data_IF_692383734156
#
_entry.id   IF_692383734156
#
_cell.length_a   1.000
_cell.length_b   1.000
_cell.length_c   1.000
_cell.angle_alpha   90.00
_cell.angle_beta   90.00
_cell.angle_gamma   90.00
#
_symmetry.space_group_name_H-M   'P 1'
#
loop_
_entity.id
_entity.type
_entity.pdbx_description
1 polymer ?
#
# COMPACT_ATOMS: atom_id res chain seq x y z
N UNK A 1 18.03 22.94 4.28
CA UNK A 1 17.32 22.49 4.75
C UNK A 1 17.18 21.26 5.11
N UNK A 2 16.95 20.67 6.41
CA UNK A 2 17.51 19.50 6.88
C UNK A 2 16.03 18.57 6.70
N UNK A 3 15.71 17.50 5.69
CA UNK A 3 14.83 17.21 6.05
C UNK A 3 14.95 15.87 7.00
N UNK A 4 13.83 15.69 7.85
CA UNK A 4 13.66 14.54 8.85
C UNK A 4 12.65 13.94 8.49
N UNK A 5 12.97 12.50 8.49
CA UNK A 5 11.94 11.57 8.60
C UNK A 5 12.08 10.77 9.54
N UNK A 6 10.92 9.95 9.78
CA UNK A 6 9.98 9.59 9.21
C UNK A 6 8.36 10.13 9.12
N UNK A 7 7.82 10.17 8.16
CA UNK A 7 6.25 10.74 7.94
C UNK A 7 5.72 9.48 7.80
N UNK A 8 4.10 9.34 8.67
CA UNK A 8 3.51 8.28 8.96
C UNK A 8 2.33 8.61 8.30
N UNK A 9 1.74 7.91 7.25
CA UNK A 9 0.08 8.35 6.67
C UNK A 9 -0.92 7.08 7.03
N UNK A 10 -1.63 7.45 8.00
CA UNK A 10 -2.62 6.55 8.17
C UNK A 10 -3.63 6.89 7.54
N UNK A 11 -4.43 5.83 6.45
CA UNK A 11 -5.27 6.65 5.51
C UNK A 11 -6.55 7.71 5.18
N UNK A 12 -5.42 8.92 4.88
CA UNK A 12 -4.93 9.74 3.98
C UNK A 12 -5.92 10.91 4.95
N UNK A 13 -5.75 10.61 6.31
CA UNK A 13 -6.42 11.90 6.98
C UNK A 13 -5.74 11.82 8.58
N UNK A 14 -4.65 12.96 8.13
CA UNK A 14 -3.87 13.63 9.16
C UNK A 14 -1.99 13.10 9.59
N UNK A 15 -2.01 14.33 9.23
CA UNK A 15 -0.44 14.56 9.57
C UNK A 15 0.07 15.37 11.42
N UNK A 16 0.88 13.86 11.75
CA UNK A 16 1.16 14.62 12.86
C UNK A 16 2.55 13.78 13.54
N UNK A 17 4.05 14.16 13.93
CA UNK A 17 4.41 13.60 14.46
C UNK A 17 4.59 13.31 15.76
N UNK A 18 4.72 12.17 16.31
CA UNK A 18 4.95 11.13 17.64
C UNK A 18 3.57 10.96 17.83
N UNK A 19 3.32 9.68 17.51
CA UNK A 19 1.93 8.83 17.84
C UNK A 19 2.23 7.69 18.69
N UNK A 20 1.19 7.08 19.50
CA UNK A 20 1.04 6.55 21.00
C UNK A 20 0.29 5.11 20.54
N UNK A 21 0.52 3.99 20.11
CA UNK A 21 -0.18 2.55 19.86
C UNK A 21 -1.42 3.01 20.25
N UNK A 22 -1.76 3.35 20.60
CA UNK A 22 -3.48 3.50 21.34
C UNK A 22 -3.79 4.46 20.53
N UNK A 23 -3.50 5.44 19.55
CA UNK A 23 -3.74 6.43 18.96
C UNK A 23 -4.38 5.24 17.33
N UNK A 24 -3.54 4.53 17.01
CA UNK A 24 -2.84 4.02 15.51
C UNK A 24 -3.94 3.29 16.02
N UNK A 25 -4.37 2.08 17.10
CA UNK A 25 -5.38 1.13 16.91
C UNK A 25 -7.16 1.13 16.96
N UNK A 26 -7.14 2.45 17.58
CA UNK A 26 -8.69 3.84 17.44
C UNK A 26 -8.67 3.96 16.36
N UNK A 27 -7.70 4.69 15.11
CA UNK A 27 -7.72 5.40 14.01
C UNK A 27 -7.98 4.17 12.67
N UNK A 28 -7.24 3.04 12.91
CA UNK A 28 -7.72 1.28 12.32
C UNK A 28 -9.36 0.64 12.87
N UNK A 29 -9.86 1.35 13.79
CA UNK A 29 -11.29 0.65 14.21
C UNK A 29 -12.61 1.89 13.99
N UNK A 30 -11.87 3.01 13.40
CA UNK A 30 -12.72 3.90 13.29
C UNK A 30 -13.00 3.58 12.04
N UNK A 31 -11.38 3.83 10.79
CA UNK A 31 -11.71 3.49 9.33
C UNK A 31 -12.39 1.91 9.09
N UNK A 32 -12.46 0.72 9.50
CA UNK A 32 -13.13 -0.20 10.10
C UNK A 32 -14.48 -0.02 10.00
N UNK A 33 -14.90 0.77 10.80
CA UNK A 33 -16.00 0.99 11.61
C UNK A 33 -16.92 1.93 9.96
N UNK A 34 -15.98 2.71 9.71
CA UNK A 34 -16.83 3.53 8.21
C UNK A 34 -16.39 3.19 6.99
N UNK A 35 -15.83 2.17 6.79
CA UNK A 35 -15.92 1.16 5.26
C UNK A 35 -17.20 0.06 5.46
N UNK A 36 -18.31 1.26 4.73
CA UNK A 36 -19.34 0.58 4.25
C UNK A 36 -19.20 -0.19 3.20
N UNK A 37 -18.44 -0.03 2.39
CA UNK A 37 -17.85 -0.12 1.27
C UNK A 37 -17.02 -0.77 1.46
N UNK A 38 -16.55 -2.34 1.60
CA UNK A 38 -16.05 -3.43 1.50
C UNK A 38 -14.94 -3.38 -0.07
N UNK A 39 -14.31 -2.06 -0.51
CA UNK A 39 -13.63 -2.10 -1.73
C UNK A 39 -12.09 -3.20 -1.27
N UNK A 40 -12.25 -3.73 -0.55
CA UNK A 40 -10.43 -4.83 -0.55
C UNK A 40 -10.76 -5.57 -1.55
N UNK A 41 -9.42 -5.49 -2.05
CA UNK A 41 -9.30 -5.46 -3.52
C UNK A 41 -8.62 -7.25 -3.16
N UNK A 42 -9.23 -8.67 -4.05
CA UNK A 42 -8.61 -9.62 -3.88
C UNK A 42 -7.58 -9.61 -4.55
N UNK A 43 -6.36 -9.85 -4.35
CA UNK A 43 -5.03 -10.24 -5.07
C UNK A 43 -4.87 -11.59 -5.48
N UNK A 44 -4.32 -11.76 -6.82
CA UNK A 44 -4.28 -13.40 -7.19
C UNK A 44 -2.53 -13.23 -7.90
N UNK A 45 -1.64 -13.82 -7.67
CA UNK A 45 -0.63 -13.96 -8.62
C UNK A 45 -1.09 -15.50 -8.90
N UNK A 46 -0.50 -15.23 -10.39
CA UNK A 46 -1.30 -17.00 -11.60
C UNK A 46 0.56 -17.15 -11.50
N UNK A 47 0.43 -18.63 -11.92
CA UNK A 47 1.61 -19.24 -12.01
C UNK A 47 2.78 -18.67 -12.76
N UNK A 48 2.33 -18.09 -14.36
CA UNK A 48 2.91 -17.38 -15.05
C UNK A 48 3.47 -15.96 -14.15
N UNK A 49 3.20 -15.63 -13.01
CA UNK A 49 3.73 -14.62 -12.38
C UNK A 49 2.97 -13.60 -12.66
N UNK A 50 1.95 -12.96 -13.50
CA UNK A 50 0.87 -11.91 -13.62
C UNK A 50 -0.37 -12.11 -12.53
N UNK A 51 0.04 -11.01 -11.99
CA UNK A 51 -1.09 -10.60 -10.89
C UNK A 51 -2.55 -10.05 -11.68
N UNK A 52 -3.11 -10.93 -11.00
CA UNK A 52 -4.86 -10.37 -10.60
C UNK A 52 -5.49 -9.76 -9.89
N UNK A 53 -6.29 -8.73 -10.01
CA UNK A 53 -6.73 -7.79 -9.60
C UNK A 53 -8.05 -8.00 -9.63
N UNK A 54 -8.75 -8.15 -8.32
CA UNK A 54 -10.41 -8.07 -8.42
C UNK A 54 -11.00 -7.49 -7.74
N UNK A 55 -11.81 -6.59 -7.64
CA UNK A 55 -12.87 -5.55 -7.24
C UNK A 55 -14.27 -6.50 -6.74
N UNK A 56 -15.17 -6.67 -6.29
CA UNK A 56 -16.84 -7.12 -5.78
C UNK A 56 -16.95 -5.21 -6.61
N UNK A 57 -18.59 -5.24 -6.81
CA UNK A 57 -19.35 -4.36 -6.92
C UNK A 57 -19.29 -3.50 -5.45
N UNK A 58 -19.23 -2.27 -5.75
CA UNK A 58 -19.27 -1.47 -4.48
C UNK A 58 -19.82 -0.22 -4.73
N UNK A 59 -21.15 0.37 -4.13
CA UNK A 59 -21.43 2.11 -3.62
C UNK A 59 -20.26 2.78 -3.10
N UNK A 60 -19.78 3.61 -4.22
CA UNK A 60 -18.89 4.70 -4.38
C UNK A 60 -20.00 6.53 -3.88
N UNK A 61 -19.54 7.47 -3.28
CA UNK A 61 -19.71 8.53 -3.58
C UNK A 61 -18.76 9.39 -4.20
N UNK A 62 -17.54 8.55 -4.87
CA UNK A 62 -16.68 9.48 -6.14
C UNK A 62 -16.12 7.71 -6.37
N UNK A 63 -15.48 8.26 -7.72
CA UNK A 63 -14.99 7.44 -8.53
C UNK A 63 -13.52 7.13 -7.00
N UNK A 64 -12.85 5.97 -7.54
CA UNK A 64 -11.52 5.63 -6.83
C UNK A 64 -10.25 5.22 -7.34
N UNK A 65 -9.39 6.10 -7.19
CA UNK A 65 -7.77 5.20 -7.78
C UNK A 65 -7.70 3.90 -7.24
N UNK A 66 -7.36 3.52 -8.31
CA UNK A 66 -6.87 1.63 -7.73
C UNK A 66 -5.21 1.75 -7.86
N UNK A 67 -4.54 1.90 -7.12
CA UNK A 67 -3.05 1.57 -7.16
C UNK A 67 -2.32 0.19 -6.87
N UNK A 68 -1.22 -0.11 -7.75
CA UNK A 68 -0.63 -1.02 -7.58
C UNK A 68 0.83 -0.51 -6.82
N UNK A 69 1.72 -0.93 -5.87
CA UNK A 69 2.74 -0.82 -5.66
C UNK A 69 3.70 -2.01 -5.07
N UNK A 70 4.98 -2.20 -5.63
CA UNK A 70 5.97 -2.88 -5.94
C UNK A 70 7.47 -2.55 -4.77
N UNK A 71 6.77 -3.59 -3.29
CA UNK A 71 7.70 -2.95 -2.53
C UNK A 71 8.65 -4.17 -2.38
N UNK A 72 9.91 -3.63 -1.39
CA UNK A 72 10.86 -4.56 -1.17
C UNK A 72 10.28 -4.57 0.57
N UNK A 73 10.30 -6.21 0.94
CA UNK A 73 9.67 -6.39 2.31
C UNK A 73 10.58 -5.99 3.30
N UNK A 74 12.39 -6.06 2.93
CA UNK A 74 13.19 -5.93 4.12
C UNK A 74 14.23 -4.91 3.03
N UNK A 75 14.70 -4.04 3.51
CA UNK A 75 15.97 -3.14 2.62
C UNK A 75 16.80 -3.05 3.87
N UNK A 76 18.22 -3.67 3.61
CA UNK A 76 19.06 -2.97 4.53
C UNK A 76 20.09 -1.98 4.29
N UNK A 77 19.93 -1.03 4.68
CA UNK A 77 20.78 0.38 3.98
C UNK A 77 22.14 0.49 4.80
N UNK A 78 23.53 0.60 4.27
CA UNK A 78 24.30 0.57 4.76
C UNK A 78 24.85 1.96 5.72
N UNK A 79 24.40 2.89 6.70
CA UNK A 79 24.75 4.10 7.10
C UNK A 79 25.98 4.31 7.35
N UNK A 80 26.89 4.94 6.38
CA UNK A 80 28.11 5.33 6.00
C UNK A 80 28.73 6.45 6.84
N UNK A 81 27.69 7.11 7.23
CA UNK A 81 28.51 7.95 8.94
C UNK A 81 27.06 8.90 9.65
N UNK A 82 27.57 9.19 10.26
CA UNK A 82 26.14 10.07 11.14
C UNK A 82 25.96 9.11 12.47
N UNK A 83 25.14 9.84 13.30
CA UNK A 83 24.91 9.39 14.96
C UNK A 83 24.13 7.94 15.09
N UNK A 84 23.75 7.33 13.53
CA UNK A 84 23.57 5.80 13.52
C UNK A 84 25.16 5.50 12.83
N UNK A 85 25.84 5.45 12.51
CA UNK A 85 27.61 4.88 12.36
C UNK A 85 27.72 3.66 13.21
N UNK A 86 27.53 2.62 12.68
CA UNK A 86 27.69 1.32 12.97
C UNK A 86 26.53 0.16 13.55
N UNK A 87 25.10 1.12 13.14
CA UNK A 87 23.70 0.79 13.22
C UNK A 87 23.62 -0.57 12.22
N UNK A 88 22.88 -1.43 11.54
CA UNK A 88 21.92 -1.69 10.56
C UNK A 88 20.62 -1.04 10.94
N UNK A 89 20.59 -0.30 10.20
CA UNK A 89 18.86 0.37 9.94
C UNK A 89 18.06 -0.56 9.10
N UNK A 90 17.47 -1.29 9.14
CA UNK A 90 16.40 -2.21 8.32
C UNK A 90 15.27 -1.62 8.25
N UNK A 91 14.93 -1.33 6.93
CA UNK A 91 13.69 -0.71 6.72
C UNK A 91 12.76 -1.50 6.39
N UNK A 92 11.80 -1.59 6.40
CA UNK A 92 10.18 -2.85 5.77
C UNK A 92 9.39 -1.87 5.13
N UNK A 93 9.09 -2.77 4.09
CA UNK A 93 8.02 -2.36 3.03
C UNK A 93 8.20 -1.25 2.25
N UNK A 94 9.48 -1.15 1.65
CA UNK A 94 10.08 0.26 1.02
C UNK A 94 9.34 0.11 -0.67
N UNK A 95 8.85 0.89 -0.83
CA UNK A 95 7.84 0.78 -2.06
C UNK A 95 8.98 1.34 -3.34
N UNK A 96 9.28 0.67 -4.12
CA UNK A 96 10.53 0.96 -5.14
C UNK A 96 9.38 1.52 -6.54
N UNK A 97 8.12 1.22 -7.26
CA UNK A 97 7.57 1.34 -7.98
C UNK A 97 5.83 1.53 -7.55
N UNK A 98 5.20 2.48 -7.71
CA UNK A 98 3.73 2.28 -7.94
C UNK A 98 3.16 3.11 -9.07
N UNK A 99 2.01 2.59 -9.63
CA UNK A 99 1.05 3.17 -11.04
C UNK A 99 -0.14 3.06 -10.45
N UNK A 100 -0.79 4.10 -11.04
CA UNK A 100 -2.56 3.88 -11.19
C UNK A 100 -3.04 2.56 -12.27
N UNK A 101 -3.97 1.73 -11.72
CA UNK A 101 -3.69 0.61 -12.31
C UNK A 101 -5.27 1.07 -13.28
N UNK A 102 -6.07 1.54 -12.65
CA UNK A 102 -7.55 2.43 -13.47
C UNK A 102 -7.94 2.97 -12.18
N UNK A 103 -9.00 3.91 -12.48
CA UNK A 103 -10.02 4.64 -12.50
C UNK A 103 -11.17 4.12 -12.32
N UNK A 104 -11.66 3.47 -10.89
CA UNK A 104 -12.59 2.64 -10.59
C UNK A 104 -14.03 3.52 -10.17
N UNK A 105 -15.21 3.11 -11.07
CA UNK A 105 -16.03 3.55 -10.25
C UNK A 105 -17.47 2.85 -9.48
N UNK A 106 -16.59 1.82 -9.38
CA UNK A 106 -17.95 0.47 -8.22
C UNK A 106 -18.78 -0.69 -8.77
N UNK A 107 -18.33 -0.84 -10.11
CA UNK A 107 -18.66 -1.72 -10.71
C UNK A 107 -18.08 -3.01 -10.90
N UNK A 108 -18.68 -4.40 -10.28
CA UNK A 108 -17.73 -5.16 -10.52
C UNK A 108 -16.40 -5.28 -11.30
N UNK A 109 -15.29 -5.62 -11.42
CA UNK A 109 -14.24 -5.42 -12.45
C UNK A 109 -13.10 -5.97 -11.98
N UNK A 110 -12.29 -6.30 -12.87
CA UNK A 110 -10.70 -7.29 -12.36
C UNK A 110 -9.60 -6.36 -13.62
N UNK A 111 -8.54 -6.30 -13.04
CA UNK A 111 -7.23 -6.08 -13.62
C UNK A 111 -6.44 -7.09 -14.36
N UNK A 112 -5.19 -7.12 -14.78
CA UNK A 112 -4.13 -8.34 -15.19
C UNK A 112 -3.10 -7.39 -15.29
N UNK A 113 -1.90 -7.30 -14.50
CA UNK A 113 -0.64 -6.52 -14.31
C UNK A 113 0.39 -7.58 -15.10
N UNK A 114 0.56 -7.30 -16.22
CA UNK A 114 1.82 -8.53 -16.16
C UNK A 114 2.96 -8.88 -15.77
N UNK A 115 3.80 -9.88 -15.44
CA UNK A 115 4.80 -10.21 -14.09
C UNK A 115 6.13 -9.45 -14.82
N UNK A 116 6.22 -8.50 -15.81
CA UNK A 116 7.14 -7.94 -15.99
C UNK A 116 7.67 -6.60 -15.38
N UNK A 117 6.25 -5.75 -14.47
CA UNK A 117 6.15 -5.03 -13.70
C UNK A 117 6.86 -4.91 -12.50
N UNK A 118 7.06 -5.91 -12.33
CA UNK A 118 7.58 -5.87 -10.81
C UNK A 118 8.63 -7.40 -10.44
N UNK A 119 9.24 -7.04 -9.61
CA UNK A 119 10.07 -8.23 -9.30
C UNK A 119 9.74 -9.62 -8.16
N UNK A 120 9.89 -10.88 -8.87
CA UNK A 120 9.58 -11.71 -7.60
C UNK A 120 9.77 -11.85 -6.36
N UNK A 121 11.11 -11.06 -6.02
CA UNK A 121 11.89 -10.74 -4.56
C UNK A 121 10.70 -9.88 -3.72
N UNK A 122 10.23 -8.54 -4.81
CA UNK A 122 8.93 -7.89 -4.31
C UNK A 122 7.40 -7.97 -3.72
N UNK A 123 7.27 -7.65 -2.53
CA UNK A 123 5.86 -7.63 -2.28
C UNK A 123 5.09 -6.43 -3.15
N UNK A 124 3.49 -7.34 -3.28
CA UNK A 124 2.88 -6.07 -3.58
C UNK A 124 1.78 -5.43 -3.46
N UNK A 125 0.96 -4.57 -3.24
CA UNK A 125 0.39 -3.85 -2.08
C UNK A 125 -0.80 -3.33 -3.47
N UNK A 126 -1.99 -3.16 -3.06
CA UNK A 126 -2.68 -2.61 -3.71
C UNK A 126 -4.19 -2.10 -2.83
N UNK A 127 -4.24 -0.65 -3.13
CA UNK A 127 -5.01 0.38 -2.62
C UNK A 127 -5.74 0.96 -3.76
N UNK A 128 -7.17 0.91 -2.77
CA UNK A 128 -8.45 1.77 -3.71
C UNK A 128 -8.61 2.99 -2.25
N UNK A 129 -8.38 4.03 -3.24
CA UNK A 129 -8.68 5.28 -2.19
C UNK A 129 -9.46 5.92 -3.16
N UNK A 130 -10.63 6.50 -2.38
CA UNK A 130 -11.38 7.41 -3.56
C UNK A 130 -10.34 8.66 -4.43
N UNK A 131 -10.61 9.05 -5.01
CA UNK A 131 -9.81 10.15 -5.76
C UNK A 131 -10.10 11.49 -5.36
N UNK A 132 -8.96 12.56 -5.55
CA UNK A 132 -8.57 13.68 -5.57
C UNK A 132 -8.25 13.55 -3.76
N UNK A 133 -7.16 12.25 -3.20
CA UNK A 133 -6.74 12.40 -2.00
C UNK A 133 -7.74 11.87 -0.94
N UNK A 134 -9.18 11.37 -1.19
CA UNK A 134 -10.21 10.83 -0.45
C UNK A 134 -9.52 9.92 0.56
N UNK A 135 -10.68 9.14 1.22
CA UNK A 135 -10.58 7.61 1.82
C UNK A 135 -9.99 6.97 1.36
N UNK A 136 -9.04 5.67 2.00
CA UNK A 136 -8.46 4.75 1.67
C UNK A 136 -9.83 3.58 1.81
N UNK A 137 -10.70 3.35 0.39
CA UNK A 137 -11.51 2.62 0.65
C UNK A 137 -11.50 0.50 1.11
N UNK A 138 -10.13 0.29 0.61
CA UNK A 138 -9.27 -0.73 0.64
C UNK A 138 -8.13 -0.92 0.53
N UNK A 139 -7.57 -2.11 1.10
CA UNK A 139 -6.34 -2.55 0.55
C UNK A 139 -5.97 -4.10 0.52
N UNK A 140 -5.27 -4.63 0.30
CA UNK A 140 -4.50 -5.51 0.09
C UNK A 140 -2.82 -5.68 0.02
N UNK A 141 -2.17 -6.91 0.02
CA UNK A 141 -1.00 -7.03 -0.20
C UNK A 141 -0.49 -8.75 -0.32
N UNK A 142 0.26 -8.86 -1.34
CA UNK A 142 0.85 -9.96 -1.30
C UNK A 142 2.37 -10.14 -1.19
N UNK A 143 2.60 -11.30 -0.63
CA UNK A 143 3.60 -11.19 0.13
C UNK A 143 4.73 -11.58 -0.98
N UNK A 144 5.99 -11.85 -0.97
CA UNK A 144 7.05 -11.65 -2.01
C UNK A 144 7.02 -13.35 -2.61
N UNK A 145 7.22 -13.31 -3.56
CA UNK A 145 7.21 -15.11 -4.26
C UNK A 145 8.63 -15.70 -4.01
N UNK A 146 9.79 -15.03 -3.74
CA UNK A 146 11.53 -15.62 -3.09
C UNK A 146 11.74 -14.75 -1.99
N UNK A 147 12.02 -15.21 -0.97
CA UNK A 147 12.60 -13.78 0.25
C UNK A 147 14.20 -13.60 -0.16
N UNK A 148 13.98 -12.32 -0.41
CA UNK A 148 15.53 -12.06 -0.47
C UNK A 148 16.19 -11.82 0.77
#
# INVERSE_FOLDING_TARGET
>A
MRARSPEMVVDGRVHQPGINDGQIESMLGDAKRHSTSRATPTLNRMADGTLRIWLAAAKLEAPADVTLFAYDRRHATPVQRGENEGRRLDNFNVVRHFEIVSRWNGAQTHWTVPADRFQPEQGLAVIVQQSDHGPVLGANKLEPMIAG
#
